data_IF_261267944770
#
_entry.id   IF_261267944770
#
_cell.length_a   1.000
_cell.length_b   1.000
_cell.length_c   1.000
_cell.angle_alpha   90.00
_cell.angle_beta   90.00
_cell.angle_gamma   90.00
#
_symmetry.space_group_name_H-M   'P 1'
#
loop_
_entity.id
_entity.type
_entity.pdbx_description
1 polymer ?
#
# COMPACT_ATOMS: atom_id res chain seq x y z
N UNK A 1 12.86 1.21 -8.30
CA UNK A 1 13.52 1.61 -9.33
C UNK A 1 13.55 2.96 -9.51
N UNK A 2 11.89 3.86 -9.29
CA UNK A 2 11.89 5.15 -9.83
C UNK A 2 13.06 6.15 -8.97
N UNK A 3 12.76 6.05 -7.28
CA UNK A 3 13.57 6.86 -6.61
C UNK A 3 15.50 6.63 -7.03
N UNK A 4 15.59 5.39 -7.22
CA UNK A 4 17.21 4.71 -7.70
C UNK A 4 17.33 5.53 -8.96
N UNK A 5 16.83 5.73 -9.67
CA UNK A 5 16.93 6.36 -11.17
C UNK A 5 16.43 8.25 -11.01
N UNK A 6 15.63 8.46 -10.33
CA UNK A 6 15.79 9.69 -9.32
C UNK A 6 16.90 10.65 -9.40
N UNK A 7 17.34 9.84 -8.78
CA UNK A 7 19.24 10.30 -8.19
C UNK A 7 20.38 9.52 -8.96
N UNK A 8 19.71 9.78 -10.58
CA UNK A 8 20.41 9.49 -11.68
C UNK A 8 21.71 7.70 -11.91
N UNK A 9 20.67 6.39 -10.72
CA UNK A 9 21.22 5.27 -10.86
C UNK A 9 20.67 4.59 -12.25
N UNK A 10 21.54 4.10 -12.99
CA UNK A 10 21.23 3.04 -13.70
C UNK A 10 21.07 1.97 -12.91
N UNK A 11 19.61 1.84 -13.61
CA UNK A 11 18.27 0.70 -13.14
C UNK A 11 17.71 -0.05 -13.92
N UNK A 12 18.06 -1.62 -13.65
CA UNK A 12 17.44 -2.59 -14.61
C UNK A 12 16.35 -3.36 -13.51
N UNK A 13 15.02 -3.61 -14.31
CA UNK A 13 13.85 -3.90 -13.00
C UNK A 13 13.68 -5.86 -14.22
N UNK A 14 14.10 -6.52 -12.94
CA UNK A 14 13.40 -8.09 -13.94
C UNK A 14 12.17 -8.42 -13.23
N UNK A 15 11.19 -8.22 -13.83
CA UNK A 15 10.16 -8.95 -13.55
C UNK A 15 9.56 -10.31 -13.75
N UNK A 16 9.46 -11.51 -13.24
CA UNK A 16 9.12 -12.49 -13.67
C UNK A 16 7.58 -12.96 -14.41
N UNK A 17 6.39 -11.95 -14.10
CA UNK A 17 5.50 -11.87 -14.93
C UNK A 17 5.34 -10.94 -15.98
N UNK A 18 4.19 -9.82 -15.18
CA UNK A 18 3.84 -8.57 -15.94
C UNK A 18 3.98 -7.70 -14.55
N UNK A 19 4.44 -6.27 -14.90
CA UNK A 19 4.15 -5.05 -14.54
C UNK A 19 2.62 -5.15 -13.40
N UNK A 20 2.67 -5.21 -12.51
CA UNK A 20 1.50 -5.07 -11.46
C UNK A 20 1.37 -6.73 -11.24
N UNK A 21 1.53 -7.59 -12.11
CA UNK A 21 0.65 -8.71 -11.98
C UNK A 21 0.79 -9.31 -9.94
N UNK A 22 1.46 -9.08 -8.99
CA UNK A 22 1.49 -9.49 -7.96
C UNK A 22 0.17 -8.15 -7.43
N UNK A 23 0.63 -8.38 -6.04
CA UNK A 23 -0.06 -7.97 -4.76
C UNK A 23 -0.28 -6.22 -5.22
N UNK A 24 0.57 -5.90 -5.85
CA UNK A 24 0.68 -4.26 -5.76
C UNK A 24 -0.11 -3.51 -6.77
N UNK A 25 -0.53 -4.75 -7.46
CA UNK A 25 -1.82 -4.23 -9.14
C UNK A 25 -2.87 -5.08 -8.76
N UNK A 26 -2.91 -5.64 -7.19
CA UNK A 26 -4.73 -6.58 -7.34
C UNK A 26 -5.21 -6.28 -5.66
N UNK A 27 -4.52 -5.42 -4.96
CA UNK A 27 -4.73 -4.99 -3.78
C UNK A 27 -5.75 -3.89 -3.85
N UNK A 28 -7.02 -3.55 -2.79
CA UNK A 28 -7.77 -3.04 -2.73
C UNK A 28 -7.31 -1.25 -3.09
N UNK A 29 -6.18 -1.09 -2.97
CA UNK A 29 -5.76 0.09 -3.32
C UNK A 29 -6.17 1.30 -2.13
N UNK A 30 -5.89 0.57 -1.30
CA UNK A 30 -6.09 2.00 0.17
C UNK A 30 -4.88 2.36 0.30
N UNK A 31 -4.44 3.69 0.54
CA UNK A 31 -3.52 3.63 1.38
C UNK A 31 -3.91 4.89 2.70
N UNK A 32 -3.41 4.42 3.14
CA UNK A 32 -3.34 4.71 4.99
C UNK A 32 -2.65 4.78 5.77
N UNK A 33 -3.00 6.10 6.69
CA UNK A 33 -1.63 6.45 7.28
C UNK A 33 -1.64 5.54 8.76
N UNK A 34 -0.66 5.54 9.22
CA UNK A 34 -0.61 4.73 10.38
C UNK A 34 -0.22 3.15 10.27
N UNK A 35 -0.05 2.94 11.08
CA UNK A 35 0.02 1.27 11.17
C UNK A 35 -0.82 -0.16 11.43
N UNK A 36 -0.77 -1.23 11.37
CA UNK A 36 -1.51 -2.44 11.84
C UNK A 36 -2.06 -2.42 13.79
N UNK A 37 -1.25 -2.20 14.44
CA UNK A 37 -0.71 -2.07 15.65
C UNK A 37 -1.12 -0.36 16.14
N UNK A 38 -1.79 -0.49 17.38
CA UNK A 38 -2.11 1.05 18.39
C UNK A 38 -0.59 2.31 18.81
N UNK A 39 -1.15 2.93 18.80
CA UNK A 39 0.05 4.05 18.81
C UNK A 39 1.05 3.13 20.29
N UNK A 40 -0.09 2.72 20.73
CA UNK A 40 0.80 2.49 22.39
C UNK A 40 1.33 1.42 22.26
N UNK A 41 1.42 0.65 21.46
CA UNK A 41 2.13 -0.66 21.31
C UNK A 41 3.32 -0.35 20.78
N UNK A 42 3.22 0.34 19.83
CA UNK A 42 4.43 1.14 18.89
C UNK A 42 5.16 2.08 19.61
N UNK A 43 4.93 2.63 21.16
CA UNK A 43 5.22 3.73 21.73
C UNK A 43 6.05 2.41 22.78
N UNK A 44 5.53 1.66 23.80
CA UNK A 44 5.91 0.16 23.97
C UNK A 44 7.12 -0.35 23.55
N UNK A 45 6.89 -0.64 22.25
CA UNK A 45 7.92 -1.46 21.13
C UNK A 45 9.40 -0.85 21.02
N UNK A 46 9.27 0.59 20.84
CA UNK A 46 10.22 1.36 20.23
C UNK A 46 10.64 2.70 20.50
N UNK A 47 9.78 3.03 21.84
CA UNK A 47 9.51 4.07 22.70
C UNK A 47 9.28 5.27 21.55
N UNK A 48 9.08 6.69 22.28
CA UNK A 48 8.55 7.62 21.89
C UNK A 48 8.94 8.19 20.55
N UNK A 49 10.42 8.63 20.47
CA UNK A 49 10.77 9.19 19.64
C UNK A 49 10.96 8.77 18.48
N UNK A 50 11.18 7.19 18.37
CA UNK A 50 11.30 6.17 17.15
C UNK A 50 9.75 6.15 16.33
N UNK A 51 8.84 5.83 17.53
CA UNK A 51 7.23 5.64 17.19
C UNK A 51 6.65 6.80 16.30
N UNK A 52 7.39 8.44 17.17
CA UNK A 52 6.74 9.52 16.06
C UNK A 52 7.48 9.20 14.53
N UNK A 53 8.75 8.78 14.57
CA UNK A 53 9.15 8.90 13.59
C UNK A 53 9.19 8.09 12.32
N UNK A 54 7.83 6.99 12.64
CA UNK A 54 7.30 5.97 12.09
C UNK A 54 6.41 6.47 11.27
N UNK A 55 5.35 7.45 12.43
CA UNK A 55 3.69 7.96 11.71
C UNK A 55 4.11 9.13 11.04
N UNK A 56 5.06 9.96 10.97
CA UNK A 56 5.77 10.96 10.65
C UNK A 56 5.94 10.32 8.86
N UNK A 57 6.79 9.28 8.60
CA UNK A 57 6.90 8.21 7.71
C UNK A 57 5.27 7.98 7.09
N UNK A 58 4.59 7.33 7.75
CA UNK A 58 3.37 6.95 7.17
C UNK A 58 2.45 8.08 6.99
N UNK A 59 2.24 9.09 7.20
CA UNK A 59 1.98 10.32 6.70
C UNK A 59 2.84 10.87 5.61
N UNK A 60 4.06 10.97 4.88
CA UNK A 60 5.50 11.58 4.26
C UNK A 60 4.45 10.34 3.13
N UNK A 61 4.59 8.73 3.35
CA UNK A 61 4.28 8.12 2.29
C UNK A 61 2.76 8.47 1.17
N UNK A 62 1.88 9.51 2.09
CA UNK A 62 0.16 9.59 1.69
C UNK A 62 0.88 10.59 0.49
N UNK A 63 1.90 11.44 1.33
CA UNK A 63 2.19 12.91 0.31
C UNK A 63 3.18 12.39 -0.55
N UNK A 64 4.01 11.57 -1.13
CA UNK A 64 4.83 11.13 -1.85
C UNK A 64 3.42 10.28 -2.63
N UNK A 65 2.74 9.33 -2.44
CA UNK A 65 1.76 9.37 -3.21
C UNK A 65 0.78 10.62 -4.66
N UNK A 66 0.32 11.46 -3.72
CA UNK A 66 0.00 13.04 -4.11
C UNK A 66 1.02 13.54 -4.85
N UNK A 67 2.42 13.52 -4.68
CA UNK A 67 3.52 14.20 -5.38
C UNK A 67 3.58 13.17 -6.62
N UNK A 68 4.21 12.05 -6.70
CA UNK A 68 4.06 11.06 -7.78
C UNK A 68 2.73 11.61 -8.96
N UNK A 69 1.59 11.03 -8.56
CA UNK A 69 0.48 11.33 -9.30
C UNK A 69 0.60 12.62 -10.22
N UNK A 70 0.68 13.73 -9.23
CA UNK A 70 1.23 15.03 -9.92
C UNK A 70 2.19 15.12 -10.90
N UNK A 71 3.14 14.95 -10.02
CA UNK A 71 4.68 14.90 -11.13
C UNK A 71 4.36 14.30 -12.52
N UNK A 72 4.33 12.59 -12.45
CA UNK A 72 4.52 11.86 -13.66
C UNK A 72 3.12 11.90 -14.03
N UNK A 73 1.61 12.68 -13.62
CA UNK A 73 0.60 12.59 -14.46
C UNK A 73 -0.11 10.97 -14.67
N UNK A 74 -0.12 10.31 -13.35
CA UNK A 74 -0.47 9.42 -12.87
C UNK A 74 -2.20 9.53 -12.64
N UNK A 75 -2.64 8.18 -14.04
CA UNK A 75 -4.15 8.74 -14.33
C UNK A 75 -4.70 7.06 -13.41
N UNK A 76 -4.87 7.44 -11.81
CA UNK A 76 -4.99 5.99 -11.47
C UNK A 76 -6.69 6.83 -9.95
N UNK A 77 -7.11 7.35 -10.23
CA UNK A 77 -8.45 7.73 -9.61
C UNK A 77 -7.91 7.91 -7.89
N UNK A 78 -7.23 8.51 -8.03
CA UNK A 78 -6.51 8.99 -7.07
C UNK A 78 -7.54 9.47 -5.93
N UNK A 79 -8.36 9.35 -4.73
CA UNK A 79 -9.38 9.97 -3.99
C UNK A 79 -8.89 9.85 -2.98
N UNK A 80 -8.43 10.80 -2.07
CA UNK A 80 -9.26 11.39 -0.46
C UNK A 80 -10.26 10.79 0.11
N UNK A 81 -10.22 10.54 1.17
CA UNK A 81 -11.21 10.01 2.24
C UNK A 81 -11.56 8.29 2.30
N UNK A 82 -10.80 8.42 3.83
CA UNK A 82 -11.30 7.43 4.26
C UNK A 82 -12.18 6.73 5.55
N UNK A 83 -12.57 5.68 5.54
CA UNK A 83 -13.52 5.53 6.82
C UNK A 83 -13.65 4.20 7.41
N UNK A 84 -13.27 4.36 8.74
CA UNK A 84 -13.29 2.75 9.81
C UNK A 84 -14.55 2.83 10.53
N UNK A 85 -14.90 2.13 10.40
CA UNK A 85 -16.58 2.18 10.73
C UNK A 85 -16.86 0.85 11.68
N UNK A 86 -17.58 0.94 12.49
CA UNK A 86 -17.70 0.54 13.76
C UNK A 86 -19.40 -0.44 13.99
N UNK A 87 -19.57 -1.65 14.06
CA UNK A 87 -20.76 -2.42 14.19
C UNK A 87 -21.18 -2.10 15.37
N UNK A 88 -20.68 -1.91 16.22
CA UNK A 88 -20.92 -1.76 17.74
C UNK A 88 -20.88 -0.44 18.40
N UNK A 89 -21.45 -0.58 19.35
CA UNK A 89 -20.75 0.59 20.41
C UNK A 89 -19.38 0.25 20.78
N UNK A 90 -18.59 -1.34 21.54
CA UNK A 90 -17.38 -0.83 21.86
C UNK A 90 -16.24 -1.35 20.26
N UNK A 91 -17.12 -1.17 19.50
CA UNK A 91 -16.01 -1.55 18.25
C UNK A 91 -15.90 0.49 18.03
N UNK A 92 -16.67 1.20 18.84
CA UNK A 92 -16.78 2.43 18.60
C UNK A 92 -15.93 3.16 19.39
N UNK A 93 -15.54 2.53 20.53
CA UNK A 93 -15.04 2.97 21.73
C UNK A 93 -13.64 2.96 21.65
N UNK A 94 -13.51 1.87 20.42
CA UNK A 94 -11.81 1.47 20.18
C UNK A 94 -11.53 2.66 18.97
N UNK A 95 -12.53 3.59 18.28
CA UNK A 95 -12.18 4.86 17.22
C UNK A 95 -11.68 6.12 17.94
N UNK A 96 -13.11 5.61 19.05
CA UNK A 96 -12.94 7.01 20.04
C UNK A 96 -11.42 7.49 20.63
N UNK A 97 -10.96 6.00 21.02
CA UNK A 97 -9.49 6.26 21.68
C UNK A 97 -8.81 6.44 20.65
N UNK A 98 -8.61 5.27 19.16
CA UNK A 98 -7.72 5.90 18.23
C UNK A 98 -7.54 7.71 17.98
N UNK A 99 -9.13 8.13 18.09
CA UNK A 99 -8.82 9.31 17.23
C UNK A 99 -8.24 10.55 18.40
N UNK A 100 -8.48 9.98 19.87
CA UNK A 100 -7.91 11.00 20.80
C UNK A 100 -6.05 10.54 21.20
N UNK A 101 -6.07 9.04 21.05
CA UNK A 101 -4.60 8.94 20.86
C UNK A 101 -3.56 9.53 20.10
N UNK A 102 -4.14 9.72 18.67
CA UNK A 102 -3.27 10.06 17.53
C UNK A 102 -3.70 11.36 17.70
N UNK A 103 -4.24 13.01 18.06
CA UNK A 103 -4.19 13.88 17.87
C UNK A 103 -3.32 14.10 19.59
N UNK A 104 -3.86 13.41 20.53
CA UNK A 104 -2.93 13.88 21.94
C UNK A 104 -1.29 13.83 21.70
N UNK A 105 -1.17 12.07 21.20
CA UNK A 105 0.45 11.91 20.64
C UNK A 105 1.21 12.78 20.13
N UNK A 106 0.34 12.55 18.75
CA UNK A 106 0.62 13.20 17.58
C UNK A 106 0.72 14.37 16.74
N UNK A 107 -0.55 15.02 17.13
CA UNK A 107 -1.10 16.30 16.75
C UNK A 107 -1.81 16.32 15.98
N UNK A 108 -2.22 14.60 15.33
CA UNK A 108 -3.20 14.56 14.31
C UNK A 108 -4.65 14.94 13.86
N UNK A 109 -4.49 15.77 12.98
CA UNK A 109 -6.13 16.74 13.42
C UNK A 109 -6.71 16.28 12.47
N UNK A 110 -6.58 15.41 11.46
CA UNK A 110 -7.56 14.81 9.84
C UNK A 110 -8.43 13.90 9.99
N UNK A 111 -8.50 13.15 11.47
CA UNK A 111 -9.42 12.39 12.17
C UNK A 111 -11.06 13.00 12.44
N UNK A 112 -11.85 12.59 11.84
CA UNK A 112 -13.18 12.60 12.79
C UNK A 112 -14.20 11.92 13.24
N UNK A 113 -14.70 11.68 13.98
CA UNK A 113 -15.74 10.50 14.68
C UNK A 113 -17.09 11.57 13.79
N UNK A 114 -17.43 10.07 12.93
CA UNK A 114 -18.62 10.31 12.71
C UNK A 114 -20.28 9.37 13.27
N UNK A 115 -20.97 10.07 13.67
CA UNK A 115 -22.01 9.40 14.10
C UNK A 115 -23.18 8.48 13.18
N UNK A 116 -23.79 7.74 13.33
CA UNK A 116 -24.94 7.18 13.19
C UNK A 116 -25.22 8.20 11.66
N UNK A 117 -25.72 9.15 11.96
CA UNK A 117 -26.84 10.11 11.28
C UNK A 117 -26.05 10.81 10.24
N UNK A 118 -24.49 10.84 10.83
CA UNK A 118 -23.53 11.73 9.62
C UNK A 118 -23.20 10.56 8.08
N UNK A 119 -22.86 9.36 9.50
CA UNK A 119 -22.52 8.12 8.05
C UNK A 119 -23.75 7.50 7.26
N UNK A 120 -24.77 7.81 7.82
CA UNK A 120 -26.11 7.93 6.87
C UNK A 120 -26.14 8.66 5.70
N UNK A 121 -25.72 10.06 5.91
CA UNK A 121 -25.31 10.78 4.44
C UNK A 121 -24.45 10.10 3.24
N UNK A 122 -23.35 9.54 3.38
CA UNK A 122 -22.79 9.11 3.05
C UNK A 122 -22.58 7.59 2.70
N UNK A 123 -23.21 6.67 3.42
CA UNK A 123 -22.98 5.05 2.93
C UNK A 123 -24.77 4.71 3.14
N UNK A 124 -25.21 4.00 2.33
CA UNK A 124 -26.18 3.75 2.08
C UNK A 124 -26.67 1.96 3.03
N UNK A 125 -25.96 2.18 4.44
CA UNK A 125 -25.86 0.82 5.13
C UNK A 125 -26.30 1.12 6.79
N UNK A 126 -26.93 0.75 7.24
CA UNK A 126 -27.72 1.04 8.49
C UNK A 126 -27.32 0.43 9.36
N UNK A 127 -26.09 -1.08 9.09
CA UNK A 127 -25.39 -1.99 9.81
C UNK A 127 -24.49 -1.02 11.54
N UNK A 128 -23.97 0.07 10.61
CA UNK A 128 -23.07 0.67 11.29
C UNK A 128 -23.43 1.89 12.50
N UNK A 129 -23.18 1.56 13.61
CA UNK A 129 -23.25 2.85 15.04
C UNK A 129 -22.77 4.15 14.70
N UNK A 130 -21.67 4.09 14.16
CA UNK A 130 -20.64 4.98 13.65
C UNK A 130 -19.36 4.82 13.21
N UNK A 131 -18.10 5.78 12.56
CA UNK A 131 -17.33 5.66 12.39
C UNK A 131 -16.04 6.49 12.50
N UNK A 132 -14.48 6.19 12.00
CA UNK A 132 -13.75 7.56 12.03
C UNK A 132 -13.27 7.44 10.82
N UNK A 133 -13.34 9.24 10.59
CA UNK A 133 -13.15 9.20 9.04
C UNK A 133 -11.87 9.91 9.06
N UNK A 134 -10.69 9.79 7.99
CA UNK A 134 -9.61 10.39 7.75
C UNK A 134 -10.00 11.29 6.55
N UNK A 135 -9.36 12.47 6.40
CA UNK A 135 -9.12 13.17 5.23
C UNK A 135 -7.85 12.77 4.42
N UNK A 136 -6.98 12.41 5.10
CA UNK A 136 -5.17 12.44 4.37
C UNK A 136 -5.67 11.06 4.06
N UNK A 137 -6.18 10.36 4.35
CA UNK A 137 -6.05 8.51 3.85
C UNK A 137 -6.52 8.54 2.42
N UNK A 138 -6.52 7.32 1.88
CA UNK A 138 -7.61 7.76 0.66
C UNK A 138 -7.32 6.28 -0.10
N UNK A 139 -7.81 6.06 -1.71
CA UNK A 139 -7.73 4.90 -2.35
C UNK A 139 -7.45 5.41 -3.58
N UNK A 140 -6.86 4.57 -4.24
CA UNK A 140 -7.08 4.79 -6.07
C UNK A 140 -6.97 3.48 -6.78
N UNK A 141 -6.82 3.23 -7.70
CA UNK A 141 -6.69 1.91 -8.63
C UNK A 141 -4.81 1.68 -9.04
N UNK A 142 -5.21 0.50 -8.10
CA UNK A 142 -3.60 -0.03 -7.74
C UNK A 142 -2.80 -0.12 -9.20
N UNK A 143 -3.28 -1.08 -10.26
CA UNK A 143 -3.26 -1.25 -11.03
C UNK A 143 -2.54 -0.58 -11.99
N UNK A 144 -3.48 0.55 -12.64
CA UNK A 144 -3.01 1.99 -13.24
C UNK A 144 -2.21 2.81 -12.13
N UNK A 145 -1.75 2.75 -10.87
CA UNK A 145 -0.89 3.22 -10.12
C UNK A 145 0.46 2.91 -10.41
N UNK A 146 0.45 1.17 -10.41
CA UNK A 146 1.52 0.45 -11.13
C UNK A 146 1.98 0.90 -12.58
N UNK A 147 1.24 0.71 -13.46
CA UNK A 147 1.62 1.26 -14.92
C UNK A 147 1.97 2.38 -14.77
N UNK A 148 1.33 3.39 -13.87
CA UNK A 148 2.18 4.68 -14.33
C UNK A 148 3.46 4.95 -13.73
N UNK A 149 3.76 3.97 -12.70
CA UNK A 149 5.15 4.04 -12.05
C UNK A 149 6.07 3.48 -12.83
N UNK A 150 5.74 2.50 -13.70
CA UNK A 150 6.09 1.70 -14.88
C UNK A 150 6.62 2.76 -15.66
N UNK A 151 6.17 3.01 -16.05
CA UNK A 151 5.87 4.49 -17.31
C UNK A 151 7.17 5.80 -16.77
N UNK A 152 6.60 6.43 -15.59
CA UNK A 152 7.66 6.85 -14.60
C UNK A 152 9.11 6.52 -15.19
N UNK A 153 9.42 5.34 -14.76
CA UNK A 153 10.69 4.65 -14.55
C UNK A 153 11.13 4.68 -15.96
N UNK A 154 10.81 4.13 -17.13
CA UNK A 154 10.91 4.44 -18.84
C UNK A 154 10.96 5.46 -18.94
N UNK A 155 10.23 6.73 -18.65
CA UNK A 155 10.73 7.72 -19.32
C UNK A 155 12.00 8.31 -18.85
N UNK A 156 12.53 7.85 -17.23
CA UNK A 156 13.94 8.33 -16.90
C UNK A 156 14.96 7.25 -17.17
N UNK A 157 14.70 6.48 -18.31
CA UNK A 157 15.51 5.27 -18.64
C UNK A 157 16.01 3.96 -17.76
N UNK A 158 15.22 3.69 -17.04
CA UNK A 158 14.56 2.40 -16.40
C UNK A 158 14.37 1.38 -17.28
N UNK A 159 15.40 0.04 -17.57
CA UNK A 159 14.85 -0.79 -18.30
C UNK A 159 13.96 -1.93 -17.34
N UNK A 160 12.84 -2.22 -17.93
CA UNK A 160 11.74 -3.28 -17.42
C UNK A 160 11.54 -4.55 -18.46
N UNK A 161 12.07 -5.46 -17.83
CA UNK A 161 12.02 -6.73 -18.40
C UNK A 161 11.13 -7.84 -18.00
N UNK A 162 9.89 -7.67 -18.38
CA UNK A 162 8.72 -8.46 -18.35
C UNK A 162 9.15 -9.90 -18.50
N UNK A 163 8.57 -11.05 -18.02
CA UNK A 163 8.74 -12.65 -18.38
C UNK A 163 9.72 -12.46 -17.98
N UNK A 164 10.52 -12.18 -17.24
CA UNK A 164 11.86 -12.69 -16.94
C UNK A 164 12.43 -12.95 -15.73
N UNK A 165 11.75 -14.02 -15.10
CA UNK A 165 12.42 -14.54 -13.88
C UNK A 165 13.34 -14.66 -13.49
N UNK A 166 14.00 -14.43 -12.80
CA UNK A 166 15.34 -14.90 -12.14
C UNK A 166 15.32 -16.03 -11.58
N UNK A 167 16.45 -16.88 -12.25
CA UNK A 167 16.74 -18.49 -12.05
C UNK A 167 18.21 -18.60 -11.08
N UNK A 168 19.36 -17.36 -11.47
CA UNK A 168 20.54 -17.66 -10.42
C UNK A 168 20.89 -16.07 -10.21
N UNK A 169 21.46 -15.89 -9.02
CA UNK A 169 22.37 -14.69 -8.46
C UNK A 169 23.34 -15.74 -8.08
N UNK A 170 24.78 -15.42 -9.12
CA UNK A 170 26.02 -15.55 -9.02
C UNK A 170 26.60 -14.32 -8.24
N UNK A 171 27.47 -14.28 -7.03
CA UNK A 171 28.39 -12.83 -6.67
C UNK A 171 29.68 -13.21 -7.18
N UNK A 172 30.22 -12.36 -7.79
CA UNK A 172 31.68 -11.75 -8.42
C UNK A 172 32.55 -11.30 -7.80
N UNK A 173 33.48 -11.03 -8.43
CA UNK A 173 34.59 -10.12 -7.83
C UNK A 173 34.38 -8.57 -7.95
N UNK A 174 33.67 -7.85 -6.70
CA UNK A 174 32.81 -7.33 -7.33
C UNK A 174 31.64 -6.30 -7.86
N UNK A 175 30.94 -7.56 -8.10
CA UNK A 175 29.64 -7.73 -9.18
C UNK A 175 28.62 -8.69 -8.94
N UNK A 176 27.50 -8.44 -9.31
CA UNK A 176 26.75 -9.97 -8.94
C UNK A 176 26.45 -10.01 -10.31
N UNK A 177 26.27 -11.41 -10.81
CA UNK A 177 25.37 -11.80 -12.16
C UNK A 177 23.96 -12.15 -11.94
N UNK A 178 23.17 -11.37 -12.66
CA UNK A 178 21.60 -12.09 -12.30
C UNK A 178 21.21 -12.71 -13.43
N UNK A 179 20.98 -14.26 -13.15
CA UNK A 179 20.41 -14.70 -14.79
C UNK A 179 19.57 -15.05 -14.97
N UNK A 180 18.71 -15.27 -15.97
CA UNK A 180 16.98 -15.62 -16.48
C UNK A 180 17.37 -17.07 -17.38
N UNK A 181 16.06 -17.26 -17.63
CA UNK A 181 16.48 -18.96 -18.46
C UNK A 181 16.93 -17.76 -19.95
N UNK A 182 17.07 -16.73 -20.54
CA UNK A 182 17.33 -16.25 -21.66
C UNK A 182 18.33 -15.67 -21.77
N UNK A 183 19.05 -14.97 -20.53
CA UNK A 183 19.95 -14.11 -20.41
C UNK A 183 20.48 -13.30 -18.88
N UNK A 184 21.69 -12.58 -18.99
CA UNK A 184 21.97 -12.29 -17.34
C UNK A 184 22.25 -10.87 -17.72
N UNK A 185 22.47 -10.32 -16.28
CA UNK A 185 22.96 -9.20 -16.23
C UNK A 185 23.60 -9.32 -14.62
N UNK A 186 24.87 -7.66 -15.24
CA UNK A 186 25.96 -7.76 -14.26
C UNK A 186 25.17 -6.80 -13.77
N UNK A 187 25.37 -6.49 -11.80
CA UNK A 187 25.10 -5.31 -11.45
C UNK A 187 25.94 -5.51 -10.20
N UNK A 188 26.63 -4.40 -9.66
CA UNK A 188 26.92 -3.62 -8.08
C UNK A 188 26.11 -4.28 -6.78
N UNK A 189 24.58 -3.80 -6.89
CA UNK A 189 23.81 -4.13 -6.30
C UNK A 189 22.56 -5.05 -6.96
N UNK A 190 21.93 -5.55 -5.99
CA UNK A 190 20.39 -6.33 -6.55
C UNK A 190 19.46 -6.38 -4.97
N UNK A 191 18.46 -5.48 -5.37
CA UNK A 191 17.48 -6.00 -4.52
C UNK A 191 16.38 -6.89 -5.23
N UNK A 192 15.81 -7.65 -3.86
CA UNK A 192 14.91 -8.76 -3.66
C UNK A 192 13.91 -8.17 -3.05
N UNK A 193 12.66 -7.61 -4.43
CA UNK A 193 11.60 -7.19 -3.97
C UNK A 193 10.37 -7.88 -4.71
N UNK A 194 10.46 -8.96 -4.21
CA UNK A 194 9.44 -10.14 -4.35
C UNK A 194 8.72 -10.28 -3.70
N UNK A 195 8.31 -10.18 -2.51
CA UNK A 195 7.66 -10.00 -1.44
C UNK A 195 7.11 -11.58 -0.80
N UNK A 196 6.26 -11.81 -0.75
CA UNK A 196 6.10 -13.43 -0.86
C UNK A 196 6.48 -14.47 -2.10
N UNK A 197 6.73 -13.70 -2.96
CA UNK A 197 7.13 -14.81 -3.76
C UNK A 197 8.27 -15.00 -4.11
N UNK A 198 9.26 -14.87 -2.66
CA UNK A 198 10.65 -15.18 -2.62
C UNK A 198 10.56 -16.68 -2.25
N UNK A 199 9.87 -17.93 -2.13
CA UNK A 199 10.06 -19.28 -2.36
C UNK A 199 9.88 -19.57 -3.90
N UNK A 200 9.34 -18.65 -5.12
CA UNK A 200 9.66 -19.08 -6.15
C UNK A 200 11.56 -18.58 -7.02
N UNK A 201 11.76 -18.06 -5.94
CA UNK A 201 13.19 -18.48 -6.50
C UNK A 201 14.32 -19.40 -5.54
N UNK A 202 15.34 -19.67 -6.58
CA UNK A 202 16.47 -20.60 -5.69
C UNK A 202 16.84 -20.44 -4.75
N UNK A 203 16.77 -21.30 -3.60
CA UNK A 203 17.87 -21.46 -2.37
C UNK A 203 18.88 -20.56 -2.48
N UNK A 204 19.65 -20.61 -2.86
CA UNK A 204 21.04 -19.57 -3.88
C UNK A 204 20.78 -18.63 -3.25
N UNK A 205 19.54 -17.89 -3.59
CA UNK A 205 19.05 -16.53 -4.03
C UNK A 205 18.41 -15.55 -2.86
N UNK A 206 17.51 -16.39 -2.18
CA UNK A 206 16.78 -16.12 -0.56
C UNK A 206 17.80 -16.45 0.66
N UNK A 207 18.77 -17.36 0.40
CA UNK A 207 19.76 -17.68 1.81
C UNK A 207 18.63 -17.87 3.05
N UNK A 208 17.58 -18.22 3.33
CA UNK A 208 16.67 -18.68 4.16
C UNK A 208 15.79 -17.60 4.66
N UNK A 209 15.68 -16.71 3.79
CA UNK A 209 14.88 -14.95 4.52
C UNK A 209 13.05 -15.73 4.07
N UNK A 210 12.95 -16.78 3.06
CA UNK A 210 11.45 -16.92 2.81
C UNK A 210 10.98 -17.26 4.09
N UNK A 211 11.83 -18.32 5.02
CA UNK A 211 11.24 -18.46 6.22
C UNK A 211 10.94 -17.26 7.14
N UNK A 212 11.27 -16.51 7.03
CA UNK A 212 11.02 -15.25 7.36
C UNK A 212 9.90 -14.37 7.37
N UNK A 213 9.13 -15.42 6.07
CA UNK A 213 8.09 -14.65 5.70
C UNK A 213 6.94 -15.75 5.55
N UNK A 214 6.05 -15.55 5.85
CA UNK A 214 4.66 -15.85 5.54
C UNK A 214 3.56 -16.07 4.82
N UNK A 215 3.49 -16.16 3.44
CA UNK A 215 2.48 -15.84 2.76
C UNK A 215 1.20 -15.92 2.85
N UNK A 216 0.34 -15.64 3.12
CA UNK A 216 -1.59 -15.02 3.29
C UNK A 216 -1.71 -14.74 1.91
N UNK A 217 -2.83 -15.02 1.83
CA UNK A 217 -3.79 -14.84 0.77
C UNK A 217 -5.14 -14.17 1.36
N UNK A 218 -5.27 -13.19 0.78
CA UNK A 218 -6.46 -12.36 1.05
C UNK A 218 -7.21 -12.28 -0.41
N UNK A 219 -8.45 -12.40 -0.37
CA UNK A 219 -9.11 -12.40 -1.90
C UNK A 219 -10.16 -11.04 -1.54
N UNK A 220 -10.26 -10.82 -3.01
CA UNK A 220 -10.81 -9.36 -3.37
C UNK A 220 -11.79 -9.80 -4.67
N UNK A 221 -13.09 -9.52 -4.55
CA UNK A 221 -14.11 -9.38 -5.87
C UNK A 221 -14.34 -7.89 -6.01
N UNK A 222 -14.87 -7.78 -7.77
CA UNK A 222 -15.19 -6.55 -8.08
C UNK A 222 -16.16 -7.11 -8.74
N UNK A 223 -16.99 -5.95 -8.65
CA UNK A 223 -18.46 -6.44 -9.82
C UNK A 223 -17.88 -5.88 -10.79
N UNK A 224 -19.34 -6.29 -11.61
CA UNK A 224 -19.09 -5.25 -13.19
C UNK A 224 -19.49 -3.61 -12.88
N UNK A 225 -19.35 -2.89 -14.08
CA UNK A 225 -19.42 -1.38 -13.80
C UNK A 225 -20.58 -0.96 -13.15
N UNK A 226 -20.94 -0.60 -12.21
CA UNK A 226 -22.32 0.27 -11.78
C UNK A 226 -22.54 1.19 -12.57
N UNK A 227 -23.64 1.56 -12.32
CA UNK A 227 -24.23 2.95 -13.19
C UNK A 227 -23.74 3.82 -12.06
N UNK A 228 -24.12 5.25 -11.95
CA UNK A 228 -23.69 6.23 -10.88
C UNK A 228 -24.80 6.27 -10.03
N UNK A 229 -26.04 6.16 -10.15
CA UNK A 229 -26.92 5.96 -9.07
C UNK A 229 -26.42 5.16 -8.17
N UNK A 230 -26.96 3.96 -8.50
CA UNK A 230 -26.42 2.36 -8.07
C UNK A 230 -25.43 2.60 -7.32
N UNK A 231 -23.83 3.07 -7.20
CA UNK A 231 -22.84 3.40 -6.95
C UNK A 231 -22.50 4.64 -6.06
N UNK A 232 -23.85 5.70 -6.24
CA UNK A 232 -23.86 6.89 -5.35
C UNK A 232 -24.96 6.34 -4.13
N UNK A 233 -25.65 5.34 -4.71
CA UNK A 233 -26.74 4.71 -3.02
C UNK A 233 -25.73 4.03 -2.00
N UNK A 234 -24.69 3.42 -2.67
CA UNK A 234 -23.73 2.49 -1.74
C UNK A 234 -22.68 3.35 -0.90
N UNK A 235 -21.93 4.54 -1.99
CA UNK A 235 -21.09 5.71 -0.82
C UNK A 235 -21.13 7.31 -2.50
N UNK A 236 -22.15 8.14 -2.06
CA UNK A 236 -22.13 8.93 -2.49
C UNK A 236 -20.79 10.13 -2.79
N UNK A 237 -19.66 10.16 -1.62
CA UNK A 237 -18.68 10.99 -1.69
C UNK A 237 -17.66 10.24 -2.02
N UNK A 238 -17.50 8.98 -2.36
CA UNK A 238 -16.38 8.61 -3.34
C UNK A 238 -14.97 8.00 -2.23
N UNK A 239 -15.55 7.94 -0.74
CA UNK A 239 -14.53 7.54 0.09
C UNK A 239 -14.35 6.15 0.29
N UNK A 240 -13.24 5.45 0.27
CA UNK A 240 -13.16 4.01 0.83
C UNK A 240 -13.57 3.63 2.25
N UNK A 241 -13.90 2.71 2.88
CA UNK A 241 -14.15 2.16 3.98
C UNK A 241 -14.21 0.72 4.29
N UNK A 242 -13.26 0.41 5.06
CA UNK A 242 -13.21 -0.25 6.09
C UNK A 242 -14.07 -0.43 7.13
N UNK A 243 -14.54 -2.16 7.67
CA UNK A 243 -14.76 -1.97 9.43
C UNK A 243 -13.14 -2.25 10.34
N UNK A 244 -14.18 -1.79 11.89
CA UNK A 244 -12.71 -2.18 12.54
C UNK A 244 -13.07 -3.87 12.92
N UNK A 245 -13.23 -4.72 12.38
CA UNK A 245 -13.26 -6.37 12.92
C UNK A 245 -11.87 -7.08 12.93
N UNK A 246 -11.82 -8.17 13.31
CA UNK A 246 -10.30 -8.79 13.98
C UNK A 246 -10.24 -9.32 12.75
N UNK A 247 -11.19 -10.14 12.10
CA UNK A 247 -11.31 -10.46 10.85
C UNK A 247 -11.57 -9.44 9.72
N UNK A 248 -10.98 -9.34 8.73
CA UNK A 248 -11.24 -8.81 7.33
C UNK A 248 -12.32 -9.27 6.70
N UNK A 249 -13.84 -9.03 6.65
CA UNK A 249 -14.43 -9.76 5.80
C UNK A 249 -15.16 -9.37 3.93
#
# INVERSE_FOLDING_TARGET
ALELAEKGKKVIVLEGARVGFGASGRSGGQAINGFEEGIDEYIAQVGFDKAKQLWDMSLEAIDIIDERIAKYGIQCDWKKGYATLALNERRMDDLIEMEKASHATFGYDKMQLWDKAKLKQHLGSDIYVGGLYDSNSGHLHPFNYCLGLAKACLDLGVQIYEQSPVVDLVEKSGCIEVKTDKSAVISQDVILATNAYIDALPKSIHHGINRKILPVESFIIATEPLDQATADSVINNGMSVCDNNILLD
#
